data_IF_247643387503
#
_entry.id   IF_247643387503
#
_cell.length_a   1.000
_cell.length_b   1.000
_cell.length_c   1.000
_cell.angle_alpha   90.00
_cell.angle_beta   90.00
_cell.angle_gamma   90.00
#
_symmetry.space_group_name_H-M   'P 1'
#
loop_
_entity.id
_entity.type
_entity.pdbx_description
1 polymer ?
#
# COMPACT_ATOMS: atom_id res chain seq x y z
N UNK A 1 -60.33 -15.59 60.00
CA UNK A 1 -59.95 -16.68 59.26
C UNK A 1 -58.71 -16.78 58.32
N UNK A 2 -57.29 -15.65 58.64
CA UNK A 2 -56.52 -15.42 57.63
C UNK A 2 -55.81 -16.66 56.62
N UNK A 3 -56.24 -16.21 55.44
CA UNK A 3 -55.01 -16.88 54.22
C UNK A 3 -53.61 -16.15 53.64
N UNK A 4 -52.55 -16.24 54.21
CA UNK A 4 -51.49 -15.92 53.34
C UNK A 4 -51.16 -16.40 52.32
N UNK A 5 -51.06 -15.50 51.09
CA UNK A 5 -49.91 -16.17 50.14
C UNK A 5 -48.97 -15.72 49.98
N UNK A 6 -47.58 -16.95 49.90
CA UNK A 6 -46.53 -16.55 50.12
C UNK A 6 -45.97 -16.21 48.95
N UNK A 7 -45.09 -15.29 48.55
CA UNK A 7 -44.30 -15.03 47.14
C UNK A 7 -43.44 -16.48 46.61
N UNK A 8 -43.49 -17.03 45.80
CA UNK A 8 -42.61 -17.63 44.88
C UNK A 8 -42.16 -17.03 44.33
N UNK A 9 -40.02 -16.99 44.65
CA UNK A 9 -38.64 -16.26 44.25
C UNK A 9 -38.27 -17.07 43.39
N UNK A 10 -39.15 -16.20 41.99
CA UNK A 10 -38.30 -16.52 40.64
C UNK A 10 -36.58 -16.67 40.52
N UNK A 11 -35.58 -17.59 40.70
CA UNK A 11 -34.68 -17.05 40.72
C UNK A 11 -34.11 -17.06 38.84
N UNK A 12 -34.38 -15.91 38.43
CA UNK A 12 -33.39 -16.02 37.59
C UNK A 12 -32.03 -16.51 36.92
N UNK A 13 -31.66 -17.61 36.42
CA UNK A 13 -30.38 -17.67 36.30
C UNK A 13 -29.69 -16.96 34.93
N UNK A 14 -29.08 -16.24 35.02
CA UNK A 14 -28.63 -15.78 34.06
C UNK A 14 -26.70 -16.75 33.78
N UNK A 15 -27.68 -17.12 32.65
CA UNK A 15 -26.01 -17.77 32.31
C UNK A 15 -24.95 -16.83 31.04
N UNK A 16 -24.24 -16.42 32.12
CA UNK A 16 -23.20 -15.59 31.05
C UNK A 16 -22.86 -16.15 30.30
N UNK A 17 -23.19 -16.69 29.30
CA UNK A 17 -22.18 -17.09 27.89
C UNK A 17 -21.24 -15.95 28.17
N UNK A 18 -19.94 -16.74 28.21
CA UNK A 18 -18.40 -16.16 28.26
C UNK A 18 -18.68 -15.71 26.48
N UNK A 19 -18.50 -14.45 25.89
CA UNK A 19 -18.01 -13.96 24.72
C UNK A 19 -16.16 -14.02 25.07
N UNK A 20 -16.34 -15.10 24.91
CA UNK A 20 -14.83 -15.40 24.15
C UNK A 20 -14.48 -14.28 23.37
N UNK A 21 -13.97 -13.08 23.69
CA UNK A 21 -13.36 -11.82 22.47
C UNK A 21 -12.06 -12.69 22.14
N UNK A 22 -12.74 -12.79 20.76
CA UNK A 22 -11.96 -13.38 19.82
C UNK A 22 -10.55 -12.30 19.49
N UNK A 23 -9.09 -12.29 19.94
CA UNK A 23 -8.25 -11.28 19.63
C UNK A 23 -8.73 -10.47 18.47
N UNK A 24 -8.85 -8.99 18.60
CA UNK A 24 -9.07 -8.32 17.15
C UNK A 24 -7.87 -8.57 15.95
N UNK A 25 -8.02 -8.46 14.83
CA UNK A 25 -6.94 -8.46 14.19
C UNK A 25 -6.74 -7.99 13.81
N UNK A 26 -5.09 -8.30 14.17
CA UNK A 26 -3.99 -7.39 14.15
C UNK A 26 -3.78 -6.20 13.17
N UNK A 27 -4.20 -5.05 13.64
CA UNK A 27 -4.48 -3.65 13.06
C UNK A 27 -2.93 -3.73 12.09
N UNK A 28 -3.70 -3.78 10.68
CA UNK A 28 -3.07 -3.85 9.23
C UNK A 28 -1.84 -2.58 9.26
N UNK A 29 -0.73 -2.92 9.34
CA UNK A 29 0.55 -1.95 9.39
C UNK A 29 0.15 -0.70 8.85
N UNK A 30 0.02 0.64 9.01
CA UNK A 30 -0.18 2.25 8.08
C UNK A 30 1.45 2.29 7.41
N UNK A 31 1.42 2.80 6.52
CA UNK A 31 2.36 3.74 5.77
C UNK A 31 2.25 4.99 5.31
N UNK A 32 2.70 5.78 4.64
CA UNK A 32 2.92 6.98 4.56
C UNK A 32 2.15 6.78 2.92
N UNK A 33 1.95 6.04 2.58
CA UNK A 33 1.41 5.82 1.50
C UNK A 33 -0.33 5.81 1.36
N UNK A 34 -0.87 5.15 2.40
CA UNK A 34 -1.71 4.80 2.74
C UNK A 34 -2.71 6.26 2.71
N UNK A 35 -2.56 7.16 3.28
CA UNK A 35 -2.52 8.53 3.55
C UNK A 35 -3.34 9.43 1.84
N UNK A 36 -2.76 8.85 1.01
CA UNK A 36 -3.05 9.03 -0.01
C UNK A 36 -4.21 8.99 -0.74
N UNK A 37 -4.61 9.78 -2.14
CA UNK A 37 -5.67 9.26 -2.65
C UNK A 37 -6.21 7.97 -3.32
N UNK A 38 -7.27 7.23 -2.93
CA UNK A 38 -7.29 5.79 -3.34
C UNK A 38 -7.04 5.63 -4.85
N UNK A 39 -7.31 6.60 -5.57
CA UNK A 39 -7.53 6.68 -7.01
C UNK A 39 -6.31 7.68 -7.83
N UNK A 40 -6.26 7.66 -8.76
CA UNK A 40 -5.28 9.00 -9.83
C UNK A 40 -6.47 10.14 -10.35
N UNK A 41 -7.91 9.70 -9.76
CA UNK A 41 -8.81 10.94 -10.67
C UNK A 41 -9.44 10.40 -12.28
N UNK A 42 -9.23 9.31 -13.02
CA UNK A 42 -9.00 8.43 -14.07
C UNK A 42 -8.32 8.19 -15.17
N UNK A 43 -8.44 7.44 -15.63
CA UNK A 43 -7.54 7.20 -16.96
C UNK A 43 -7.39 7.80 -17.99
N UNK A 44 -7.48 9.06 -17.74
CA UNK A 44 -6.98 9.81 -18.39
C UNK A 44 -5.42 10.39 -18.67
N UNK A 45 -5.46 9.58 -20.54
CA UNK A 45 -3.95 9.83 -20.82
C UNK A 45 -3.27 7.95 -20.64
N UNK A 46 -3.68 7.17 -19.57
CA UNK A 46 -3.40 5.73 -19.37
C UNK A 46 -4.15 4.67 -20.70
N UNK A 47 -2.94 4.49 -21.45
CA UNK A 47 -3.20 3.73 -22.59
C UNK A 47 -4.08 2.29 -22.52
N UNK A 48 -4.66 1.78 -23.02
CA UNK A 48 -6.15 1.56 -22.68
C UNK A 48 -5.53 -0.18 -22.56
N UNK A 49 -4.44 -0.76 -22.93
CA UNK A 49 -3.59 -1.80 -22.20
C UNK A 49 -3.34 -2.20 -21.14
N UNK A 50 -3.35 -0.98 -20.51
CA UNK A 50 -3.30 -0.55 -18.65
C UNK A 50 -4.09 -0.49 -18.07
N UNK A 51 -4.98 -0.10 -18.50
CA UNK A 51 -6.41 0.35 -17.61
C UNK A 51 -6.96 -1.65 -16.74
N UNK A 52 -6.67 -2.42 -17.41
CA UNK A 52 -6.68 -3.88 -16.42
C UNK A 52 -5.71 -4.01 -15.55
N UNK A 53 -4.88 -3.80 -15.58
CA UNK A 53 -3.15 -3.24 -14.41
C UNK A 53 -4.18 -2.63 -13.53
N UNK A 54 -4.37 -1.36 -14.10
CA UNK A 54 -4.93 -0.46 -12.69
C UNK A 54 -6.13 -1.07 -12.07
N UNK A 55 -7.16 -1.31 -12.49
CA UNK A 55 -8.47 -1.78 -12.32
C UNK A 55 -7.91 -2.79 -11.26
N UNK A 56 -7.30 -4.17 -11.57
CA UNK A 56 -7.01 -4.92 -10.53
C UNK A 56 -5.70 -4.63 -9.43
N UNK A 57 -4.93 -3.73 -10.18
CA UNK A 57 -4.03 -3.24 -8.63
C UNK A 57 -5.10 -2.53 -7.13
N UNK A 58 -6.07 -1.67 -7.80
CA UNK A 58 -7.45 -1.05 -6.60
C UNK A 58 -8.27 -2.22 -6.20
N UNK A 59 -8.61 -3.27 -6.67
CA UNK A 59 -9.19 -4.21 -6.23
C UNK A 59 -8.23 -5.72 -5.45
N UNK A 60 -6.65 -5.90 -6.06
CA UNK A 60 -5.88 -6.89 -5.47
C UNK A 60 -5.26 -7.05 -4.21
N UNK A 61 -4.45 -5.37 -4.41
CA UNK A 61 -3.88 -4.67 -3.31
C UNK A 61 -4.86 -4.19 -2.45
N UNK A 62 -5.88 -3.64 -2.38
CA UNK A 62 -7.04 -3.39 -1.52
C UNK A 62 -7.03 -4.48 -0.59
N UNK A 63 -7.52 -5.58 -0.79
CA UNK A 63 -7.30 -6.67 -0.29
C UNK A 63 -6.96 -6.58 1.37
N UNK A 64 -5.50 -7.00 1.03
CA UNK A 64 -4.78 -6.44 2.13
C UNK A 64 -4.58 -5.01 2.68
N UNK A 65 -4.62 -4.03 2.06
CA UNK A 65 -4.02 -2.97 2.54
C UNK A 65 -4.88 -2.12 1.83
N UNK A 66 -4.56 -0.54 2.28
CA UNK A 66 -5.59 0.52 1.00
C UNK A 66 -4.82 0.80 -0.06
N UNK A 67 -5.87 0.41 -1.44
CA UNK A 67 -5.26 0.64 -2.97
C UNK A 67 -4.17 1.70 -3.05
N UNK A 68 -4.23 2.93 -2.32
CA UNK A 68 -3.64 4.17 -2.29
C UNK A 68 -2.18 3.62 -2.03
N UNK A 69 -1.85 2.55 -1.44
CA UNK A 69 -0.05 1.69 -0.52
C UNK A 69 0.91 2.14 -1.92
N UNK A 70 -0.30 1.36 -2.84
CA UNK A 70 0.86 1.07 -4.66
C UNK A 70 1.04 2.26 -5.25
N UNK A 71 -0.25 3.25 -5.63
CA UNK A 71 -0.08 4.50 -5.94
C UNK A 71 0.98 5.66 -5.50
N UNK A 72 0.99 5.52 -4.44
CA UNK A 72 1.76 6.44 -3.41
C UNK A 72 2.74 5.52 -2.86
N UNK A 73 3.25 4.66 -3.44
CA UNK A 73 4.81 3.74 -2.67
C UNK A 73 5.68 4.71 -3.01
N UNK A 74 6.86 5.42 -2.22
CA UNK A 74 7.91 5.36 -2.78
C UNK A 74 8.87 4.76 -4.07
N UNK A 75 8.46 3.70 -4.36
CA UNK A 75 9.16 2.41 -5.43
C UNK A 75 8.96 3.36 -6.97
N UNK A 76 9.80 3.09 -7.34
CA UNK A 76 9.44 3.89 -8.96
C UNK A 76 10.71 3.35 -9.64
N UNK A 77 10.34 2.26 -10.77
CA UNK A 77 11.15 1.61 -11.74
C UNK A 77 10.83 2.49 -12.47
N UNK A 78 12.10 2.47 -13.70
CA UNK A 78 12.40 3.22 -15.05
C UNK A 78 11.43 1.95 -16.07
N UNK A 79 11.22 2.76 -17.06
CA UNK A 79 11.25 1.37 -17.89
C UNK A 79 12.13 0.73 -19.13
N UNK A 80 11.65 -0.30 -19.13
CA UNK A 80 12.63 -1.32 -19.80
C UNK A 80 12.27 -2.30 -20.31
N UNK A 81 12.86 -2.99 -21.42
CA UNK A 81 12.58 -4.52 -22.27
C UNK A 81 12.76 -5.51 -21.22
N UNK A 82 13.93 -5.54 -20.78
CA UNK A 82 15.00 -6.67 -19.96
C UNK A 82 15.40 -5.77 -18.57
N UNK A 83 15.95 -6.69 -17.87
CA UNK A 83 16.42 -6.14 -16.67
C UNK A 83 17.97 -5.82 -16.69
N UNK A 84 18.57 -5.71 -18.03
CA UNK A 84 19.72 -5.20 -18.41
C UNK A 84 19.27 -3.58 -18.65
N UNK A 85 18.41 -3.61 -19.42
CA UNK A 85 18.37 -2.29 -20.35
C UNK A 85 17.01 -1.06 -18.76
N UNK A 86 16.78 -2.04 -18.17
CA UNK A 86 16.17 -1.58 -16.41
C UNK A 86 17.36 -0.96 -15.75
N UNK A 87 18.30 -1.51 -15.18
CA UNK A 87 19.76 -1.25 -14.75
C UNK A 87 20.47 -0.23 -15.61
N UNK A 88 20.37 -0.38 -16.74
CA UNK A 88 21.18 0.84 -17.06
C UNK A 88 20.40 2.12 -17.08
N UNK A 89 18.98 2.34 -17.32
CA UNK A 89 18.01 3.09 -16.99
C UNK A 89 17.87 3.99 -15.59
N UNK A 90 18.14 3.16 -15.06
CA UNK A 90 18.51 3.29 -13.43
C UNK A 90 20.09 4.05 -12.79
N UNK A 91 20.45 3.15 -13.82
CA UNK A 91 22.60 4.24 -13.69
C UNK A 91 22.53 5.35 -14.63
N UNK A 92 21.79 5.35 -15.35
CA UNK A 92 21.36 6.79 -16.04
C UNK A 92 20.53 7.69 -15.56
N UNK A 93 19.85 7.71 -14.63
CA UNK A 93 19.01 8.32 -13.43
C UNK A 93 20.16 8.70 -11.93
N UNK A 94 20.34 7.59 -12.14
CA UNK A 94 21.44 7.90 -10.84
C UNK A 94 22.52 9.08 -11.29
N UNK A 95 22.63 8.82 -12.18
CA UNK A 95 23.56 10.43 -12.43
C UNK A 95 23.19 11.81 -13.00
N UNK A 96 21.88 11.37 -13.74
CA UNK A 96 21.20 12.65 -14.09
C UNK A 96 20.33 13.16 -13.32
N UNK A 97 19.65 12.42 -12.25
CA UNK A 97 18.78 12.65 -11.20
C UNK A 97 19.13 12.52 -9.74
N UNK A 98 20.56 13.01 -9.02
CA UNK A 98 21.09 12.38 -7.68
C UNK A 98 20.41 12.17 -6.66
N UNK A 99 19.12 13.29 -6.82
CA UNK A 99 18.21 13.41 -5.82
C UNK A 99 17.79 12.39 -5.62
N UNK A 100 16.80 11.67 -6.42
CA UNK A 100 16.20 9.98 -6.29
C UNK A 100 16.70 9.02 -5.60
N UNK A 101 17.94 9.47 -5.54
CA UNK A 101 18.52 7.97 -4.34
C UNK A 101 19.18 9.08 -3.42
N UNK A 102 19.03 10.58 -3.07
CA UNK A 102 18.91 11.04 -1.61
C UNK A 102 18.28 10.87 -0.70
N UNK A 103 17.02 10.94 -1.30
CA UNK A 103 15.73 11.02 -0.75
C UNK A 103 14.76 9.87 -0.55
N UNK A 104 15.53 8.55 0.21
CA UNK A 104 15.06 7.25 0.61
C UNK A 104 13.03 7.31 0.65
N UNK A 105 12.71 8.57 1.43
CA UNK A 105 11.32 8.41 1.90
C UNK A 105 10.65 8.88 0.41
N UNK A 106 11.11 9.66 -0.55
CA UNK A 106 10.39 10.22 -1.64
C UNK A 106 10.58 9.50 -2.75
N UNK A 107 11.70 8.74 -3.09
CA UNK A 107 11.83 7.65 -3.92
C UNK A 107 12.86 6.82 -3.56
N UNK A 108 12.20 5.34 -4.34
CA UNK A 108 13.05 4.27 -4.05
C UNK A 108 13.64 3.84 -5.57
N UNK A 109 14.43 4.04 -6.10
CA UNK A 109 14.65 3.39 -8.06
C UNK A 109 15.72 2.56 -7.62
N UNK A 110 14.84 1.47 -8.28
CA UNK A 110 14.98 0.54 -8.52
C UNK A 110 14.91 -0.45 -9.66
N UNK A 111 15.34 -1.12 -10.29
CA UNK A 111 15.03 -2.07 -11.36
C UNK A 111 14.19 -3.24 -10.94
N UNK A 112 13.15 -3.31 -11.33
CA UNK A 112 12.47 -4.84 -11.09
C UNK A 112 12.10 -4.93 -9.93
N UNK A 113 11.82 -3.42 -9.06
CA UNK A 113 11.29 -3.19 -7.82
C UNK A 113 9.66 -3.60 -7.39
N UNK A 114 9.18 -3.08 -8.48
CA UNK A 114 7.77 -3.38 -8.28
C UNK A 114 7.09 -5.16 -8.61
N UNK A 115 8.03 -5.59 -9.99
CA UNK A 115 8.34 -7.08 -9.83
C UNK A 115 8.16 -7.56 -8.47
N UNK A 116 9.22 -7.63 -7.88
CA UNK A 116 9.67 -8.24 -6.64
C UNK A 116 8.73 -8.42 -5.35
N UNK A 117 7.80 -6.92 -5.50
CA UNK A 117 6.78 -6.72 -4.73
C UNK A 117 5.77 -7.30 -4.87
N UNK A 118 5.39 -7.16 -6.67
CA UNK A 118 3.90 -7.78 -6.45
C UNK A 118 4.15 -9.50 -7.08
N UNK A 119 5.16 -10.40 -7.22
CA UNK A 119 5.49 -11.63 -7.09
C UNK A 119 5.31 -11.96 -5.06
N UNK A 120 5.66 -10.66 -4.00
CA UNK A 120 5.86 -11.48 -2.99
C UNK A 120 4.46 -11.68 -2.39
N UNK A 121 3.65 -11.00 -3.49
CA UNK A 121 2.12 -10.63 -2.78
C UNK A 121 1.49 -11.62 -3.57
N UNK A 122 1.57 -12.28 -4.58
CA UNK A 122 1.25 -13.76 -5.20
C UNK A 122 1.44 -14.26 -4.70
N UNK A 123 2.42 -14.59 -3.49
CA UNK A 123 2.75 -15.59 -3.24
C UNK A 123 1.90 -15.84 -1.81
N UNK A 124 1.28 -14.86 -1.49
CA UNK A 124 0.13 -14.82 -0.55
C UNK A 124 -0.84 -15.76 -1.18
N UNK A 125 -1.54 -16.76 -0.22
CA UNK A 125 -2.90 -17.26 -0.70
C UNK A 125 -4.30 -16.58 -0.82
N UNK A 126 -4.38 -15.40 0.13
CA UNK A 126 -4.90 -14.58 0.62
C UNK A 126 -5.58 -13.11 -0.26
N UNK A 127 -3.81 -12.95 -1.15
CA UNK A 127 -3.93 -11.72 -2.46
C UNK A 127 -5.30 -12.11 -3.26
N UNK A 128 -5.16 -13.27 -3.67
CA UNK A 128 -6.02 -13.51 -5.40
C UNK A 128 -5.54 -13.11 -6.35
N UNK A 129 -4.05 -12.71 -6.45
CA UNK A 129 -3.44 -12.73 -7.24
C UNK A 129 -2.79 -13.81 -8.30
N UNK A 130 -3.49 -13.91 -9.77
CA UNK A 130 -2.81 -14.66 -10.31
C UNK A 130 -1.71 -14.21 -11.25
N UNK A 131 -1.16 -15.05 -12.01
CA UNK A 131 0.48 -14.50 -12.63
C UNK A 131 -0.44 -13.83 -13.87
N UNK A 132 -1.47 -13.71 -14.69
CA UNK A 132 -2.01 -12.86 -15.44
C UNK A 132 -2.12 -11.32 -14.27
N UNK A 133 -2.78 -11.68 -13.67
CA UNK A 133 -2.66 -10.37 -12.41
C UNK A 133 -1.75 -9.46 -12.11
N UNK A 134 -0.66 -10.64 -12.02
CA UNK A 134 0.82 -9.68 -11.65
C UNK A 134 1.25 -9.17 -12.86
N UNK A 135 1.64 -9.57 -14.02
CA UNK A 135 2.09 -9.16 -14.88
C UNK A 135 1.34 -7.72 -15.19
N UNK A 136 -0.19 -7.63 -15.35
CA UNK A 136 -1.07 -6.40 -15.50
C UNK A 136 -0.77 -5.49 -14.69
N UNK A 137 -0.94 -5.78 -13.19
CA UNK A 137 -0.57 -5.04 -12.48
C UNK A 137 1.08 -4.48 -12.25
N UNK A 138 2.14 -5.01 -12.49
CA UNK A 138 3.28 -4.62 -12.53
C UNK A 138 3.45 -3.90 -14.03
N UNK A 139 3.31 -3.91 -14.98
CA UNK A 139 3.16 -3.30 -16.38
C UNK A 139 2.24 -1.85 -16.14
N UNK A 140 1.15 -1.69 -15.03
CA UNK A 140 0.68 -0.39 -14.88
C UNK A 140 1.72 0.22 -13.62
N UNK A 141 1.91 -0.30 -13.05
CA UNK A 141 3.33 0.17 -12.00
C UNK A 141 4.41 0.82 -12.47
N UNK A 142 4.85 -0.16 -13.22
CA UNK A 142 5.73 0.68 -14.11
C UNK A 142 5.81 2.27 -14.68
N UNK A 143 4.77 1.79 -15.68
CA UNK A 143 3.71 3.01 -16.61
C UNK A 143 4.04 4.07 -15.30
N UNK A 144 3.22 3.82 -14.50
CA UNK A 144 2.79 4.99 -13.61
C UNK A 144 4.15 5.73 -12.99
N UNK A 145 5.24 4.63 -12.77
CA UNK A 145 6.73 4.78 -12.60
C UNK A 145 7.03 5.92 -13.35
N UNK A 146 7.20 5.84 -13.93
CA UNK A 146 7.69 6.63 -15.01
C UNK A 146 7.23 7.99 -15.50
N UNK A 147 5.66 7.82 -15.35
CA UNK A 147 4.38 9.07 -15.69
C UNK A 147 4.76 10.03 -14.97
N UNK A 148 4.61 9.26 -13.30
CA UNK A 148 4.14 10.54 -12.34
C UNK A 148 5.28 10.91 -11.35
N UNK A 149 6.21 9.36 -11.27
CA UNK A 149 7.35 9.72 -10.23
C UNK A 149 8.52 10.07 -10.69
N UNK A 150 8.79 9.72 -11.93
CA UNK A 150 9.47 10.45 -12.74
C UNK A 150 10.04 11.57 -13.38
N UNK A 151 10.70 11.62 -14.00
CA UNK A 151 11.28 12.81 -15.23
C UNK A 151 10.36 14.12 -14.99
N UNK A 152 9.80 14.74 -15.77
CA UNK A 152 9.05 15.97 -15.62
C UNK A 152 8.15 16.05 -14.39
N UNK A 153 7.42 14.94 -13.84
CA UNK A 153 6.20 14.74 -13.03
C UNK A 153 7.32 14.87 -11.90
N UNK A 154 8.84 14.55 -11.67
CA UNK A 154 8.67 14.48 -10.26
C UNK A 154 8.87 15.26 -9.46
N UNK A 155 9.00 16.83 -9.84
CA UNK A 155 9.25 17.92 -8.77
C UNK A 155 7.08 17.64 -7.59
N UNK A 156 5.59 16.86 -9.16
CA UNK A 156 4.93 17.29 -8.44
C UNK A 156 4.96 15.96 -7.61
N UNK A 157 5.31 14.75 -7.97
CA UNK A 157 5.71 14.03 -6.74
C UNK A 157 6.57 14.18 -5.92
N UNK A 158 7.21 14.59 -5.38
CA UNK A 158 8.26 15.39 -4.49
C UNK A 158 6.96 15.82 -3.46
N UNK A 159 6.59 17.00 -4.24
CA UNK A 159 5.37 17.15 -3.08
C UNK A 159 4.17 16.71 -2.41
N UNK A 160 3.42 15.70 -3.11
CA UNK A 160 2.83 14.53 -2.58
C UNK A 160 3.21 13.73 -2.16
N UNK A 161 4.59 13.48 -1.64
CA UNK A 161 5.44 12.53 -0.97
C UNK A 161 5.95 13.53 0.30
N UNK A 162 6.44 14.35 -0.15
CA UNK A 162 6.49 14.92 1.15
C UNK A 162 5.28 15.40 1.99
N UNK A 163 3.79 15.85 1.68
CA UNK A 163 3.05 16.18 2.00
C UNK A 163 2.54 14.81 3.17
N UNK A 164 2.31 13.60 2.27
CA UNK A 164 1.70 12.39 2.46
C UNK A 164 3.17 11.91 4.19
N UNK A 165 4.28 12.20 4.07
CA UNK A 165 5.35 12.12 5.07
C UNK A 165 4.82 13.03 6.25
N UNK A 166 4.48 14.23 5.91
CA UNK A 166 4.14 15.45 6.90
C UNK A 166 3.12 14.74 7.53
N UNK A 167 1.85 14.49 7.04
CA UNK A 167 0.56 14.13 7.60
C UNK A 167 0.75 12.74 7.95
N UNK A 168 1.82 11.59 7.77
CA UNK A 168 2.31 10.47 8.53
C UNK A 168 2.60 11.05 10.21
N UNK A 169 3.96 11.68 10.07
CA UNK A 169 4.67 12.17 10.72
C UNK A 169 3.87 12.80 12.18
N UNK A 170 2.69 13.53 11.63
CA UNK A 170 2.00 14.23 12.70
C UNK A 170 0.70 13.37 13.32
N UNK A 171 -0.01 12.42 12.51
CA UNK A 171 -0.84 11.38 12.75
C UNK A 171 -0.10 10.28 13.68
N UNK A 172 1.15 9.73 12.78
CA UNK A 172 1.32 8.70 13.87
C UNK A 172 2.74 8.39 13.88
N UNK A 173 3.48 9.37 14.93
CA UNK A 173 4.53 9.84 15.22
C UNK A 173 5.44 7.99 15.52
N UNK A 174 4.81 7.28 16.71
CA UNK A 174 5.20 5.99 17.05
C UNK A 174 5.46 5.39 16.11
N UNK A 175 4.84 4.89 14.92
CA UNK A 175 4.81 4.21 13.62
C UNK A 175 6.52 4.80 12.79
N UNK A 176 5.91 6.28 12.92
CA UNK A 176 6.72 6.82 12.16
C UNK A 176 8.37 6.64 12.73
N UNK A 177 8.63 6.09 13.78
CA UNK A 177 10.17 5.96 14.70
C UNK A 177 10.48 4.57 14.35
N UNK A 178 9.14 3.64 14.18
CA UNK A 178 9.37 2.64 13.82
C UNK A 178 10.04 2.19 12.24
N UNK A 179 9.55 2.54 11.60
CA UNK A 179 9.46 2.79 9.83
C UNK A 179 11.30 3.15 9.87
N UNK A 180 11.51 4.68 10.25
CA UNK A 180 13.16 5.10 10.19
C UNK A 180 13.82 3.86 11.13
N UNK A 181 13.71 3.39 11.58
CA UNK A 181 14.34 2.72 12.54
C UNK A 181 14.72 0.99 11.92
N UNK A 182 13.60 0.84 11.26
CA UNK A 182 13.57 -0.30 9.96
C UNK A 182 14.50 -0.03 8.31
N UNK A 183 14.15 0.87 8.04
CA UNK A 183 15.04 1.96 6.80
C UNK A 183 16.28 2.01 7.17
N UNK A 184 16.84 2.28 8.37
CA UNK A 184 18.22 2.60 8.85
C UNK A 184 19.31 1.61 9.06
N UNK A 185 18.98 0.30 8.73
CA UNK A 185 19.32 -1.04 8.18
C UNK A 185 19.52 -1.85 6.86
#
# INVERSE_FOLDING_TARGET
MSAAIKPAALLAGLVAVGLSAWPAAPAREIFPSDLGPRTLGGAGGMPEGLRGGFSLALVRCGTCHTPARALHHRYAEPDGKNLPDKEAAVSSLKADHPEFFREPWVWQVEADIWKRCVDRMAAKSSSGIGEGDARAIHAFLVWDSDRRKLGKAAGAWKALRESLLRRFKARYPDRWRKLEALDAL
#
